data_IF_371875588568
#
_entry.id   IF_371875588568
#
_cell.length_a   1.000
_cell.length_b   1.000
_cell.length_c   1.000
_cell.angle_alpha   90.00
_cell.angle_beta   90.00
_cell.angle_gamma   90.00
#
_symmetry.space_group_name_H-M   'P 1'
#
loop_
_entity.id
_entity.type
_entity.pdbx_description
1 polymer ?
#
# COMPACT_ATOMS: atom_id res chain seq x y z
N UNK A 1 -88.14 -60.59 -21.23
CA UNK A 1 -87.16 -60.31 -20.38
C UNK A 1 -86.07 -60.56 -20.68
N UNK A 2 -85.23 -59.98 -20.83
CA UNK A 2 -84.21 -60.38 -21.65
C UNK A 2 -82.96 -59.20 -21.63
N UNK A 3 -81.57 -60.18 -20.69
CA UNK A 3 -80.83 -59.82 -20.65
C UNK A 3 -80.37 -59.47 -21.67
N UNK A 4 -79.25 -58.16 -21.76
CA UNK A 4 -78.14 -58.29 -22.83
C UNK A 4 -76.87 -57.77 -21.94
N UNK A 5 -75.91 -58.49 -21.98
CA UNK A 5 -74.79 -58.23 -21.29
C UNK A 5 -73.67 -57.82 -21.91
N UNK A 6 -73.08 -56.34 -21.81
CA UNK A 6 -72.38 -55.19 -22.88
C UNK A 6 -71.02 -55.41 -21.96
N UNK A 7 -69.99 -55.76 -22.44
CA UNK A 7 -68.65 -55.99 -22.13
C UNK A 7 -67.79 -54.83 -22.25
N UNK A 8 -67.10 -54.10 -21.42
CA UNK A 8 -66.63 -52.94 -21.28
C UNK A 8 -65.11 -53.09 -22.18
N UNK A 9 -65.02 -51.84 -22.81
CA UNK A 9 -64.13 -51.89 -23.79
C UNK A 9 -62.74 -51.04 -23.26
N UNK A 10 -61.56 -52.05 -23.00
CA UNK A 10 -60.41 -51.10 -22.37
C UNK A 10 -60.05 -50.47 -23.16
N UNK A 11 -59.11 -49.00 -22.98
CA UNK A 11 -58.67 -48.16 -23.79
C UNK A 11 -57.65 -48.16 -22.98
N UNK A 12 -56.41 -48.66 -24.20
CA UNK A 12 -55.06 -48.45 -24.03
C UNK A 12 -54.80 -46.91 -23.90
N UNK A 13 -54.11 -47.19 -22.67
CA UNK A 13 -53.12 -45.69 -22.21
C UNK A 13 -52.07 -45.72 -23.41
N UNK A 14 -51.58 -45.03 -24.28
CA UNK A 14 -50.14 -44.58 -24.54
C UNK A 14 -49.65 -44.07 -23.70
N UNK A 15 -48.74 -44.54 -23.54
CA UNK A 15 -47.75 -43.71 -21.99
C UNK A 15 -46.58 -43.03 -22.98
N UNK A 16 -46.64 -41.65 -23.84
CA UNK A 16 -45.70 -41.07 -24.28
C UNK A 16 -44.41 -40.34 -23.45
N UNK A 17 -43.20 -41.32 -23.22
CA UNK A 17 -42.26 -40.70 -22.72
C UNK A 17 -41.95 -39.81 -23.74
N UNK A 18 -41.72 -38.35 -22.63
CA UNK A 18 -41.27 -37.17 -23.31
C UNK A 18 -39.52 -37.10 -22.55
N UNK A 19 -38.97 -37.34 -23.57
CA UNK A 19 -37.06 -37.39 -23.10
C UNK A 19 -37.29 -35.63 -22.86
N UNK A 20 -36.62 -35.12 -21.90
CA UNK A 20 -36.32 -33.48 -21.97
C UNK A 20 -34.73 -33.90 -21.83
N UNK A 21 -34.28 -33.43 -23.11
CA UNK A 21 -32.66 -32.98 -23.45
C UNK A 21 -32.84 -31.90 -22.46
N UNK A 22 -31.82 -31.87 -21.07
CA UNK A 22 -31.39 -31.14 -20.56
C UNK A 22 -29.74 -30.34 -21.39
N UNK A 23 -30.06 -29.21 -22.20
CA UNK A 23 -28.55 -28.21 -22.68
C UNK A 23 -28.08 -27.97 -21.16
N UNK A 24 -26.43 -28.27 -21.02
CA UNK A 24 -26.17 -27.50 -20.19
C UNK A 24 -24.88 -26.62 -21.14
N UNK A 25 -25.70 -25.57 -20.95
CA UNK A 25 -24.84 -24.37 -21.49
C UNK A 25 -23.62 -24.61 -20.75
N UNK A 26 -22.51 -24.97 -20.89
CA UNK A 26 -21.26 -24.00 -20.61
C UNK A 26 -21.18 -22.80 -20.18
N UNK A 27 -21.06 -21.83 -19.75
CA UNK A 27 -20.93 -20.78 -19.73
C UNK A 27 -19.14 -21.10 -19.27
N UNK A 28 -18.15 -20.88 -20.54
CA UNK A 28 -16.97 -20.71 -20.42
C UNK A 28 -17.09 -19.17 -20.24
N UNK A 29 -16.60 -18.76 -18.71
CA UNK A 29 -15.89 -17.66 -18.11
C UNK A 29 -14.59 -17.64 -18.63
N UNK A 30 -14.84 -16.73 -19.44
CA UNK A 30 -14.02 -15.79 -19.96
C UNK A 30 -13.27 -15.25 -18.95
N UNK A 31 -12.12 -15.84 -18.58
CA UNK A 31 -11.37 -14.51 -17.67
C UNK A 31 -9.98 -13.63 -18.29
N UNK A 32 -11.45 -12.83 -18.71
CA UNK A 32 -10.18 -11.69 -18.91
C UNK A 32 -8.98 -11.45 -18.39
N UNK A 33 -7.93 -11.58 -18.93
CA UNK A 33 -6.86 -11.62 -18.13
C UNK A 33 -6.07 -9.90 -18.27
N UNK A 34 -6.36 -9.68 -16.51
CA UNK A 34 -5.68 -8.58 -16.10
C UNK A 34 -4.95 -7.98 -16.77
N UNK A 35 -5.40 -6.24 -17.68
CA UNK A 35 -4.49 -5.87 -18.96
C UNK A 35 -3.73 -5.55 -18.03
N UNK A 36 -2.30 -5.65 -18.06
CA UNK A 36 -1.09 -5.30 -17.45
C UNK A 36 -0.53 -4.17 -18.36
N UNK A 37 0.25 -3.19 -17.61
CA UNK A 37 0.79 -2.14 -18.04
C UNK A 37 2.72 -2.31 -17.77
N UNK A 38 3.38 -2.08 -18.45
CA UNK A 38 4.77 -1.77 -18.18
C UNK A 38 4.88 -0.32 -17.01
N UNK A 39 5.53 -1.21 -15.87
CA UNK A 39 5.71 -0.47 -14.63
C UNK A 39 6.60 1.40 -15.43
N UNK A 40 7.00 1.39 -15.98
CA UNK A 40 7.49 2.58 -16.87
C UNK A 40 6.77 3.18 -17.71
N UNK A 41 5.41 2.97 -17.94
CA UNK A 41 4.30 3.44 -18.66
C UNK A 41 3.21 3.80 -17.75
N UNK A 42 3.30 2.68 -16.22
CA UNK A 42 2.09 3.40 -15.32
C UNK A 42 2.84 4.75 -14.72
N UNK A 43 3.97 5.31 -14.37
CA UNK A 43 4.71 5.46 -13.90
C UNK A 43 4.38 7.27 -14.74
N UNK A 44 4.35 7.27 -16.33
CA UNK A 44 3.85 8.25 -17.03
C UNK A 44 2.78 9.07 -16.78
N UNK A 45 1.74 7.87 -16.57
CA UNK A 45 0.27 8.41 -16.23
C UNK A 45 -0.11 8.90 -15.02
N UNK A 46 0.56 8.41 -14.09
CA UNK A 46 -0.11 8.51 -12.97
C UNK A 46 1.21 8.86 -11.47
N UNK A 47 0.98 9.57 -10.55
CA UNK A 47 2.24 9.39 -9.90
C UNK A 47 2.03 8.58 -8.83
N UNK A 48 2.89 8.06 -8.22
CA UNK A 48 3.36 7.09 -6.76
C UNK A 48 3.56 7.82 -5.65
N UNK A 49 2.36 7.06 -4.82
CA UNK A 49 1.98 7.97 -3.36
C UNK A 49 2.48 6.64 -2.38
N UNK A 50 3.08 5.58 -2.28
CA UNK A 50 3.59 4.45 -1.32
C UNK A 50 3.74 3.37 -2.42
N UNK A 51 4.73 2.44 -1.75
CA UNK A 51 5.19 1.32 -1.98
C UNK A 51 4.97 0.51 -1.29
N UNK A 52 4.60 -0.84 -1.28
CA UNK A 52 4.65 -1.74 -0.15
C UNK A 52 5.41 -3.15 -0.73
N UNK A 53 6.40 -3.98 -0.13
CA UNK A 53 6.37 -5.10 -0.78
C UNK A 53 5.12 -6.31 0.13
N UNK A 54 5.01 -7.28 -1.26
CA UNK A 54 3.59 -8.19 -1.25
C UNK A 54 3.95 -9.37 0.25
N UNK A 55 3.65 -9.13 1.08
CA UNK A 55 4.28 -9.93 2.19
C UNK A 55 3.70 -11.45 2.44
N UNK A 56 3.06 -11.88 1.27
CA UNK A 56 2.46 -13.13 0.87
C UNK A 56 3.10 -13.85 -0.21
N UNK A 57 3.52 -12.30 -1.55
CA UNK A 57 4.23 -13.03 -2.05
C UNK A 57 5.31 -11.94 -2.92
N UNK A 58 6.49 -11.99 -1.79
CA UNK A 58 7.65 -11.00 -1.96
C UNK A 58 7.78 -10.84 -3.26
N UNK A 59 7.98 -11.35 -4.35
CA UNK A 59 7.90 -11.38 -5.77
C UNK A 59 7.39 -10.49 -6.37
N UNK A 60 6.00 -9.34 -5.56
CA UNK A 60 5.27 -8.56 -6.06
C UNK A 60 5.68 -7.00 -5.38
N UNK A 61 5.55 -6.23 -6.06
CA UNK A 61 5.57 -4.91 -5.31
C UNK A 61 4.01 -4.21 -5.52
N UNK A 62 3.49 -3.98 -4.33
CA UNK A 62 2.37 -2.85 -4.41
C UNK A 62 2.84 -1.42 -4.64
N UNK A 63 1.88 -0.43 -5.57
CA UNK A 63 2.10 0.62 -5.92
C UNK A 63 0.97 1.24 -5.65
N UNK A 64 0.72 2.49 -4.80
CA UNK A 64 -0.21 2.77 -4.28
C UNK A 64 -0.40 4.54 -5.63
N UNK A 65 -1.28 4.70 -6.42
CA UNK A 65 -1.12 5.46 -7.18
C UNK A 65 -2.86 6.25 -7.22
N UNK A 66 -3.07 7.69 -8.03
CA UNK A 66 -3.92 8.23 -8.17
C UNK A 66 -5.03 7.12 -9.06
N UNK A 67 -4.96 6.23 -9.91
CA UNK A 67 -5.53 5.73 -10.47
C UNK A 67 -5.83 3.77 -10.21
N UNK A 68 -5.06 3.98 -8.51
CA UNK A 68 -5.97 2.64 -8.13
C UNK A 68 -4.36 1.84 -7.61
N UNK A 69 -4.70 0.85 -6.96
CA UNK A 69 -3.44 -0.06 -6.14
C UNK A 69 -3.14 -1.09 -7.48
N UNK A 70 -1.57 -0.90 -7.98
CA UNK A 70 -1.12 -1.97 -8.45
C UNK A 70 -0.56 -3.12 -8.15
N UNK A 71 -0.37 -4.00 -8.80
CA UNK A 71 0.56 -5.48 -8.27
C UNK A 71 1.90 -5.83 -9.58
N UNK A 72 2.87 -4.77 -9.23
CA UNK A 72 4.15 -5.51 -10.37
C UNK A 72 4.75 -6.52 -9.86
N UNK A 73 5.13 -6.95 -11.13
CA UNK A 73 6.28 -8.26 -10.41
C UNK A 73 7.39 -7.69 -11.33
N UNK A 74 8.50 -8.80 -10.71
CA UNK A 74 9.95 -8.89 -11.36
C UNK A 74 9.99 -8.38 -12.23
N UNK A 75 9.43 -9.05 -13.57
CA UNK A 75 9.47 -8.56 -15.30
C UNK A 75 9.00 -6.98 -15.33
N UNK A 76 8.69 -6.10 -14.34
CA UNK A 76 8.31 -4.63 -14.52
C UNK A 76 6.71 -5.10 -15.27
N UNK A 77 5.93 -5.98 -14.80
CA UNK A 77 4.73 -5.61 -15.38
C UNK A 77 3.66 -5.60 -14.00
N UNK A 78 3.03 -4.76 -14.43
CA UNK A 78 1.92 -4.37 -13.00
C UNK A 78 0.51 -4.31 -13.96
N UNK A 79 -0.33 -5.14 -12.52
CA UNK A 79 -2.01 -5.16 -13.00
C UNK A 79 -2.51 -4.04 -12.05
N UNK A 80 -3.88 -3.74 -12.06
CA UNK A 80 -4.37 -3.04 -11.38
C UNK A 80 -5.25 -3.56 -10.41
N UNK A 81 -5.10 -3.83 -9.13
CA UNK A 81 -5.80 -4.88 -8.32
C UNK A 81 -7.31 -4.59 -7.25
N UNK A 82 -7.10 -3.11 -7.86
CA UNK A 82 -8.24 -2.54 -6.37
C UNK A 82 -9.11 -1.40 -8.12
N UNK A 83 -10.51 -1.24 -7.47
CA UNK A 83 -10.96 0.12 -7.79
C UNK A 83 -10.33 1.14 -8.17
N UNK A 84 -11.08 2.28 -9.32
CA UNK A 84 -10.00 2.85 -9.36
C UNK A 84 -10.52 3.98 -8.50
N UNK A 85 -9.38 4.55 -7.70
CA UNK A 85 -9.00 5.56 -6.97
C UNK A 85 -8.11 5.98 -6.53
N UNK A 86 -7.66 7.54 -5.79
CA UNK A 86 -6.59 8.01 -5.19
C UNK A 86 -6.07 7.61 -3.88
N UNK A 87 -5.28 6.78 -3.81
CA UNK A 87 -4.50 5.97 -2.13
C UNK A 87 -3.50 6.96 -2.33
N UNK A 88 -3.79 7.72 -1.02
CA UNK A 88 -2.73 9.46 -0.18
C UNK A 88 -2.55 7.52 0.85
N UNK A 89 -1.32 8.40 1.58
CA UNK A 89 -0.93 7.76 2.55
C UNK A 89 -0.39 6.26 3.00
N UNK A 90 -0.63 5.72 1.82
CA UNK A 90 -0.65 4.38 1.79
C UNK A 90 0.61 3.44 2.66
N UNK A 91 -0.19 2.52 3.51
CA UNK A 91 1.15 1.73 3.97
C UNK A 91 0.36 0.62 4.55
N UNK A 92 1.56 0.01 4.50
CA UNK A 92 1.54 -1.87 4.76
C UNK A 92 0.86 -1.82 6.49
N UNK A 93 -0.15 -2.92 7.10
CA UNK A 93 0.21 -3.10 8.55
C UNK A 93 1.37 -4.14 8.68
N UNK A 94 2.09 -3.65 10.06
CA UNK A 94 3.72 -4.01 10.29
C UNK A 94 3.68 -5.81 10.55
N UNK A 95 2.92 -5.99 10.85
CA UNK A 95 2.46 -7.25 11.29
C UNK A 95 1.68 -8.46 10.55
N UNK A 96 0.55 -7.93 9.97
CA UNK A 96 -0.39 -8.58 9.32
C UNK A 96 -0.24 -8.09 7.60
N UNK A 97 -0.27 -9.50 7.24
CA UNK A 97 0.49 -9.36 5.44
C UNK A 97 -0.82 -9.30 4.46
N UNK A 98 -2.03 -9.47 4.79
CA UNK A 98 -3.06 -8.96 4.88
C UNK A 98 -3.92 -7.55 4.57
N UNK A 99 -3.53 -6.83 5.84
CA UNK A 99 -3.69 -6.04 5.90
C UNK A 99 -3.24 -4.60 5.46
N UNK A 100 -3.90 -3.52 4.68
CA UNK A 100 -3.28 -2.42 4.23
C UNK A 100 -4.23 -1.34 4.72
N UNK A 101 -3.46 0.07 5.28
CA UNK A 101 -4.36 1.31 4.69
C UNK A 101 -3.95 2.45 3.93
N UNK A 102 -4.52 3.10 3.89
CA UNK A 102 -4.83 4.77 3.14
C UNK A 102 -5.79 5.67 3.57
N UNK A 103 -5.40 6.64 2.60
CA UNK A 103 -6.11 7.67 2.57
C UNK A 103 -6.91 8.17 1.04
N UNK A 104 -7.16 9.07 0.90
CA UNK A 104 -6.90 10.05 -0.18
C UNK A 104 -8.19 10.11 -1.09
N UNK A 105 -8.66 10.38 -2.46
CA UNK A 105 -10.18 11.00 -2.96
C UNK A 105 -10.37 9.92 -3.40
N UNK A 106 -11.88 9.45 -3.59
CA UNK A 106 -12.76 8.47 -4.82
C UNK A 106 -12.77 9.70 -5.94
N UNK A 107 -12.88 8.89 -7.01
CA UNK A 107 -13.28 8.96 -8.34
C UNK A 107 -14.05 10.42 -8.97
N UNK A 108 -15.05 10.61 -7.55
CA UNK A 108 -15.86 11.63 -7.53
C UNK A 108 -15.58 13.28 -6.92
N UNK A 109 -14.41 12.76 -6.83
CA UNK A 109 -13.54 13.93 -5.34
C UNK A 109 -14.43 13.64 -4.11
N UNK A 110 -14.29 14.16 -3.08
CA UNK A 110 -14.03 14.83 -2.19
C UNK A 110 -12.78 13.78 -1.22
N UNK A 111 -13.12 13.88 0.13
CA UNK A 111 -11.62 12.61 0.62
C UNK A 111 -12.86 11.77 1.57
N UNK A 112 -11.75 10.15 1.48
CA UNK A 112 -12.19 8.91 1.56
C UNK A 112 -12.05 8.89 3.01
N UNK A 113 -11.43 9.85 4.03
CA UNK A 113 -11.15 9.70 5.47
C UNK A 113 -9.48 8.31 5.53
N UNK A 114 -9.97 8.04 6.23
CA UNK A 114 -8.98 6.30 6.86
C UNK A 114 -9.66 5.07 6.43
N UNK A 115 -8.97 4.44 5.20
CA UNK A 115 -9.64 3.18 5.16
C UNK A 115 -8.92 2.12 5.10
N UNK A 116 -8.91 0.83 5.29
CA UNK A 116 -8.17 0.06 5.39
C UNK A 116 -8.94 -1.34 3.97
N UNK A 117 -7.89 -2.05 3.96
CA UNK A 117 -7.99 -3.88 3.18
C UNK A 117 -7.42 -4.54 4.05
N UNK A 118 -8.59 -5.81 4.07
CA UNK A 118 -7.91 -6.53 4.86
C UNK A 118 -7.91 -7.83 3.31
N UNK A 119 -7.76 -7.84 2.30
CA UNK A 119 -7.90 -8.59 1.36
C UNK A 119 -6.37 -8.08 0.10
N UNK A 120 -5.52 -7.49 0.97
CA UNK A 120 -4.06 -7.38 -0.08
C UNK A 120 -4.15 -6.27 -0.78
N UNK A 121 -5.46 -5.24 -0.52
CA UNK A 121 -5.63 -3.84 -1.40
C UNK A 121 -6.64 -4.35 -2.36
N UNK A 122 -7.63 -5.47 -2.72
CA UNK A 122 -8.24 -6.02 -3.35
C UNK A 122 -9.71 -5.18 -3.53
N UNK A 123 -10.33 -4.62 -2.11
CA UNK A 123 -11.27 -4.00 -1.00
C UNK A 123 -10.80 -3.26 -0.58
N UNK A 124 -11.12 -1.96 -0.42
CA UNK A 124 -11.54 -0.97 0.63
C UNK A 124 -12.40 -0.86 1.08
N UNK A 125 -12.20 0.01 2.51
CA UNK A 125 -13.72 0.22 3.38
C UNK A 125 -13.13 1.56 4.25
N UNK A 126 -14.06 2.01 4.28
CA UNK A 126 -13.83 3.46 5.13
C UNK A 126 -14.32 2.57 6.64
N UNK A 127 -12.90 3.25 8.03
CA UNK A 127 -12.97 2.42 8.93
C UNK A 127 -13.09 3.87 9.76
N UNK A 128 -12.99 5.02 9.30
CA UNK A 128 -13.49 6.27 10.04
C UNK A 128 -13.17 7.80 9.25
N UNK A 129 -14.00 8.69 9.21
CA UNK A 129 -13.63 10.03 8.57
C UNK A 129 -12.20 10.54 8.78
N UNK A 130 -11.84 10.29 10.44
CA UNK A 130 -10.84 11.29 10.93
C UNK A 130 -11.31 11.92 12.18
N UNK A 131 -10.13 13.14 12.65
CA UNK A 131 -10.51 14.14 13.31
C UNK A 131 -11.10 14.87 12.31
N UNK A 132 -12.21 15.54 13.10
CA UNK A 132 -12.81 17.13 12.43
C UNK A 132 -13.27 16.64 10.79
N UNK A 133 -13.84 15.35 10.28
CA UNK A 133 -14.45 15.27 9.05
C UNK A 133 -13.43 14.26 7.72
N UNK A 134 -13.78 13.96 7.06
CA UNK A 134 -13.01 12.83 6.22
C UNK A 134 -11.92 13.90 5.86
N UNK A 135 -10.81 13.20 6.21
CA UNK A 135 -9.22 13.41 6.19
C UNK A 135 -9.04 12.77 4.48
N UNK A 136 -7.64 13.61 4.40
CA UNK A 136 -6.91 12.84 2.86
C UNK A 136 -5.29 13.10 3.92
N UNK A 137 -5.32 11.88 4.50
CA UNK A 137 -3.69 11.78 4.93
C UNK A 137 -2.54 11.85 3.87
N UNK A 138 -2.10 12.37 3.47
CA UNK A 138 -0.94 12.98 2.77
C UNK A 138 0.46 11.83 3.08
N UNK A 139 0.88 11.75 4.18
CA UNK A 139 1.49 10.97 5.10
C UNK A 139 0.93 9.89 6.02
N UNK A 140 1.35 8.91 6.09
CA UNK A 140 0.21 8.39 7.06
C UNK A 140 1.32 7.01 7.41
N UNK A 141 1.31 6.82 8.97
CA UNK A 141 2.41 5.40 9.04
C UNK A 141 1.52 4.78 10.89
N UNK A 142 1.94 3.65 10.41
CA UNK A 142 1.53 2.47 11.19
C UNK A 142 2.45 2.15 12.45
N UNK A 143 2.70 2.67 13.66
CA UNK A 143 4.10 2.10 14.35
C UNK A 143 3.90 0.65 14.47
N UNK A 144 5.23 0.36 14.25
CA UNK A 144 5.78 -1.06 14.25
C UNK A 144 5.64 -1.66 15.69
N UNK A 145 5.96 -0.80 16.34
CA UNK A 145 6.33 -1.07 17.72
C UNK A 145 4.51 -1.31 18.84
N UNK A 146 3.51 -0.46 18.53
CA UNK A 146 2.13 -1.05 18.52
C UNK A 146 1.30 -0.46 17.30
N UNK A 147 0.70 -1.46 16.59
CA UNK A 147 0.11 -1.99 15.05
C UNK A 147 -0.92 -1.29 15.42
N UNK A 148 -1.70 -1.08 16.51
CA UNK A 148 -3.23 -0.31 17.22
C UNK A 148 -3.13 1.36 16.77
N UNK A 149 -1.53 1.81 17.00
CA UNK A 149 -1.00 3.34 17.06
C UNK A 149 -0.67 3.59 15.63
N UNK A 150 -1.74 4.59 15.05
CA UNK A 150 -1.20 4.92 13.60
C UNK A 150 -1.50 6.51 13.70
N UNK A 151 -0.81 6.95 13.02
CA UNK A 151 -0.18 8.67 12.81
C UNK A 151 -0.60 9.02 11.10
N UNK A 152 -1.52 10.07 11.34
CA UNK A 152 -1.25 10.64 9.54
C UNK A 152 -1.90 12.37 9.74
N UNK A 153 -1.22 12.86 8.70
CA UNK A 153 -1.00 14.29 8.77
C UNK A 153 -2.53 14.81 7.66
N UNK A 154 -3.41 15.93 7.84
CA UNK A 154 -4.18 16.22 7.85
C UNK A 154 -4.43 17.42 8.23
N UNK A 155 -4.40 18.42 7.98
CA UNK A 155 -4.28 19.98 8.60
C UNK A 155 -3.92 19.84 10.23
N UNK A 156 -2.79 19.05 10.05
CA UNK A 156 -1.99 18.62 11.42
C UNK A 156 -2.02 17.27 11.56
N UNK A 157 -1.06 16.94 12.55
CA UNK A 157 -0.48 15.36 12.93
C UNK A 157 -1.38 14.91 13.74
N UNK A 158 -2.27 14.08 13.38
CA UNK A 158 -3.18 13.53 13.86
C UNK A 158 -2.69 11.72 14.45
N UNK A 159 -3.41 11.27 15.45
CA UNK A 159 -3.14 10.08 16.32
C UNK A 159 -4.31 9.10 16.36
N UNK A 160 -3.97 7.90 16.28
CA UNK A 160 -5.09 6.73 16.53
C UNK A 160 -4.37 5.78 17.47
N UNK A 161 -5.32 5.48 18.07
CA UNK A 161 -4.41 4.41 19.18
C UNK A 161 -5.56 3.27 19.26
N UNK A 162 -6.47 3.03 18.57
CA UNK A 162 -7.44 2.21 18.05
C UNK A 162 -7.43 1.48 16.79
N UNK A 163 -6.77 1.39 16.05
CA UNK A 163 -6.35 1.06 14.70
C UNK A 163 -7.08 1.89 14.15
N UNK A 164 -7.31 3.09 13.93
CA UNK A 164 -7.59 3.89 13.28
C UNK A 164 -9.60 4.43 13.19
N UNK A 165 -10.50 3.71 13.90
CA UNK A 165 -11.37 3.40 14.66
C UNK A 165 -11.91 5.14 15.17
N UNK A 166 -10.52 5.99 16.10
CA UNK A 166 -10.80 7.36 16.39
C UNK A 166 -9.50 7.59 16.48
N UNK A 167 -9.70 8.95 15.94
CA UNK A 167 -8.94 9.82 16.18
C UNK A 167 -8.52 11.22 16.44
N UNK A 168 -7.53 11.50 17.34
CA UNK A 168 -6.87 13.26 17.97
C UNK A 168 -5.88 13.77 17.11
N UNK A 169 -6.06 14.79 17.54
CA UNK A 169 -4.97 16.03 16.98
C UNK A 169 -3.34 15.88 17.66
N UNK A 170 -2.63 15.38 17.53
CA UNK A 170 -1.61 15.40 18.15
C UNK A 170 -0.88 16.43 18.31
N UNK A 171 -0.81 17.06 17.49
CA UNK A 171 -0.05 18.46 17.15
C UNK A 171 -0.25 19.02 15.70
N UNK A 172 0.92 20.29 15.38
CA UNK A 172 1.01 20.92 14.26
C UNK A 172 1.41 20.12 13.38
N UNK A 173 2.07 19.23 13.44
CA UNK A 173 3.43 18.32 12.47
C UNK A 173 4.22 19.35 12.49
N UNK A 174 5.72 18.93 11.60
CA UNK A 174 6.92 19.52 11.40
C UNK A 174 6.51 20.75 10.19
N UNK A 175 7.09 21.39 10.53
CA UNK A 175 7.15 22.49 9.26
C UNK A 175 8.03 21.23 8.07
N UNK A 176 7.58 21.77 6.74
CA UNK A 176 8.22 21.39 5.59
C UNK A 176 8.10 19.81 5.38
N UNK A 177 7.51 19.21 5.99
CA UNK A 177 7.35 17.73 6.14
C UNK A 177 6.83 16.95 4.81
N UNK A 178 7.70 15.99 4.45
CA UNK A 178 7.99 15.42 3.35
C UNK A 178 7.56 14.10 3.63
N UNK A 179 7.71 13.11 4.59
CA UNK A 179 7.73 11.75 4.50
C UNK A 179 7.73 11.49 6.12
N UNK A 180 7.33 10.71 6.75
CA UNK A 180 6.62 10.03 8.33
C UNK A 180 7.05 8.67 8.51
N UNK A 181 7.89 8.11 9.43
CA UNK A 181 7.88 6.63 9.97
C UNK A 181 7.57 6.72 11.62
N UNK A 182 6.66 5.60 11.37
CA UNK A 182 6.89 5.64 13.32
C UNK A 182 7.75 4.70 13.85
N UNK A 183 8.36 4.59 15.00
CA UNK A 183 9.26 3.43 15.16
C UNK A 183 8.86 2.30 15.65
N UNK A 184 9.70 1.57 15.69
CA UNK A 184 9.77 -0.20 16.26
C UNK A 184 10.27 -0.64 17.59
N UNK A 185 11.02 0.26 18.50
CA UNK A 185 10.80 0.79 20.06
C UNK A 185 9.71 1.38 20.60
N UNK A 186 9.36 2.41 20.22
CA UNK A 186 7.99 2.95 21.07
C UNK A 186 6.81 3.54 19.59
N UNK A 187 5.83 3.34 20.17
CA UNK A 187 4.65 4.12 19.51
C UNK A 187 4.67 5.41 19.77
N UNK A 188 5.15 6.19 20.94
CA UNK A 188 4.90 7.92 20.67
C UNK A 188 6.75 8.43 20.20
N UNK A 189 6.90 7.46 19.29
CA UNK A 189 8.87 7.58 18.61
C UNK A 189 8.40 7.56 17.37
N UNK A 190 7.92 9.07 16.42
CA UNK A 190 8.36 9.10 15.44
C UNK A 190 9.48 9.84 14.70
N UNK A 191 9.97 9.25 13.52
CA UNK A 191 10.91 10.34 12.53
C UNK A 191 9.86 10.88 11.49
N UNK A 192 10.57 12.48 10.98
CA UNK A 192 9.96 13.08 9.92
C UNK A 192 10.99 13.70 8.66
N UNK A 193 10.88 13.40 8.05
CA UNK A 193 11.63 13.98 6.74
C UNK A 193 11.34 14.99 6.66
N UNK A 194 11.87 16.08 6.65
CA UNK A 194 11.54 17.39 6.04
C UNK A 194 12.01 17.92 5.38
N UNK A 195 12.03 19.36 4.04
CA UNK A 195 12.61 20.61 3.79
C UNK A 195 14.02 20.62 4.51
N UNK A 196 13.74 20.95 5.87
CA UNK A 196 15.10 21.37 6.91
C UNK A 196 16.00 20.03 7.31
N UNK A 197 15.29 18.85 6.97
CA UNK A 197 16.33 17.39 8.05
C UNK A 197 15.75 16.46 8.11
N UNK A 198 16.25 15.79 9.02
CA UNK A 198 15.65 14.32 9.57
C UNK A 198 15.33 14.97 11.01
N UNK A 199 14.16 15.05 11.40
CA UNK A 199 13.68 15.15 13.15
C UNK A 199 13.31 14.04 13.28
N UNK A 200 13.02 13.80 14.82
CA UNK A 200 13.05 12.77 15.87
C UNK A 200 11.71 13.39 16.74
N UNK A 201 10.63 13.08 16.93
CA UNK A 201 10.06 12.84 18.19
C UNK A 201 9.85 11.78 19.06
N UNK A 202 9.76 12.19 20.43
CA UNK A 202 9.62 10.99 21.47
C UNK A 202 8.23 11.14 21.83
N UNK A 203 7.35 12.08 21.97
CA UNK A 203 6.40 12.50 22.68
C UNK A 203 5.34 12.15 21.94
N UNK A 204 4.74 11.93 20.83
CA UNK A 204 4.25 11.38 20.13
C UNK A 204 3.36 12.41 18.64
N UNK A 205 4.97 12.98 18.68
CA UNK A 205 4.51 14.04 17.76
C UNK A 205 4.29 15.37 18.11
N UNK A 206 4.67 16.12 19.57
CA UNK A 206 4.37 17.60 20.02
C UNK A 206 5.51 18.25 19.97
N UNK A 207 6.40 17.44 20.09
CA UNK A 207 7.69 18.39 19.78
C UNK A 207 8.73 17.49 19.40
N UNK A 208 9.58 18.32 18.26
CA UNK A 208 10.34 17.85 17.60
C UNK A 208 11.96 17.96 17.42
N UNK A 209 12.58 16.92 17.94
CA UNK A 209 13.94 17.24 17.67
C UNK A 209 14.80 16.96 16.57
N UNK A 210 16.13 17.98 15.92
CA UNK A 210 17.10 17.54 14.49
C UNK A 210 17.49 15.64 14.76
N UNK A 211 17.73 15.32 13.81
CA UNK A 211 18.82 14.39 13.84
C UNK A 211 19.54 14.63 12.88
N UNK A 212 18.97 15.30 11.50
CA UNK A 212 19.83 15.49 10.48
C UNK A 212 19.12 17.13 9.84
N UNK A 213 20.26 18.00 10.09
CA UNK A 213 20.22 19.67 9.32
C UNK A 213 21.09 20.02 8.21
N UNK A 214 20.64 20.82 7.87
CA UNK A 214 21.27 21.65 6.80
C UNK A 214 21.22 20.97 5.67
N UNK A 215 20.16 19.83 5.02
CA UNK A 215 19.90 19.42 4.00
C UNK A 215 18.71 18.62 3.54
N UNK A 216 17.75 19.23 2.68
CA UNK A 216 16.33 18.66 3.29
C UNK A 216 16.32 16.54 3.10
N UNK A 217 15.55 16.16 3.45
CA UNK A 217 15.19 14.14 3.45
C UNK A 217 13.77 14.00 2.77
N UNK A 218 13.75 13.32 2.05
CA UNK A 218 13.03 13.61 1.02
C UNK A 218 12.00 11.79 1.39
N UNK A 219 12.82 11.20 1.83
CA UNK A 219 12.13 9.88 2.39
C UNK A 219 12.81 9.75 3.75
N UNK A 220 11.77 8.79 4.78
CA UNK A 220 12.08 8.12 5.82
C UNK A 220 11.32 6.96 6.39
N UNK A 221 12.06 5.70 6.61
CA UNK A 221 11.17 4.40 6.82
C UNK A 221 11.79 3.77 8.09
N UNK A 222 11.07 2.99 8.64
CA UNK A 222 11.45 2.01 9.46
C UNK A 222 10.96 1.18 9.40
N UNK A 223 11.92 -0.38 9.18
CA UNK A 223 11.31 -1.50 9.26
C UNK A 223 11.07 -2.14 10.60
N UNK A 224 10.39 -2.88 10.35
CA UNK A 224 9.98 -3.55 12.00
C UNK A 224 10.58 -3.83 12.79
N UNK A 225 12.24 -4.49 11.75
CA UNK A 225 13.05 -4.61 13.55
C UNK A 225 13.93 -3.71 13.78
N UNK A 226 13.60 -2.26 13.61
CA UNK A 226 14.39 -0.99 14.16
C UNK A 226 15.44 -1.12 12.68
N UNK A 227 15.58 -0.87 11.84
CA UNK A 227 16.38 -0.19 10.53
C UNK A 227 15.61 1.26 10.11
N UNK A 228 16.51 2.00 10.42
CA UNK A 228 15.59 3.44 9.95
C UNK A 228 16.90 3.45 8.87
N UNK A 229 16.09 4.14 7.44
CA UNK A 229 16.33 4.26 6.41
C UNK A 229 15.92 5.66 6.20
N UNK A 230 16.55 6.79 5.19
CA UNK A 230 16.02 7.91 4.88
C UNK A 230 17.20 8.59 3.95
N UNK A 231 16.48 9.26 2.71
CA UNK A 231 17.12 9.57 1.91
C UNK A 231 17.85 11.19 1.76
N UNK A 232 19.01 11.31 2.38
CA UNK A 232 19.43 12.80 2.03
C UNK A 232 19.78 13.58 1.16
N UNK A 233 19.69 14.64 0.72
CA UNK A 233 19.60 15.46 -0.81
C UNK A 233 21.21 15.60 -0.31
N UNK A 234 21.67 15.32 -1.34
CA UNK A 234 23.29 15.61 -1.82
C UNK A 234 24.08 14.58 -0.78
N UNK A 235 23.81 13.56 0.09
CA UNK A 235 24.21 12.69 0.96
C UNK A 235 24.16 11.25 -0.25
N UNK A 236 22.30 11.08 -0.02
CA UNK A 236 21.74 9.56 -0.89
C UNK A 236 20.64 8.77 0.39
N UNK A 237 21.03 7.88 -0.14
CA UNK A 237 20.56 6.65 1.26
C UNK A 237 21.35 6.31 2.06
N UNK A 238 20.95 6.64 3.60
CA UNK A 238 21.61 6.61 4.76
C UNK A 238 20.71 5.77 5.43
N UNK A 239 21.10 4.65 6.43
CA UNK A 239 20.58 4.15 7.40
C UNK A 239 21.09 3.64 8.86
N UNK A 240 20.37 3.49 10.24
CA UNK A 240 20.73 3.01 11.06
C UNK A 240 19.82 2.37 12.20
N UNK A 241 20.43 1.83 12.81
CA UNK A 241 19.46 0.86 13.84
C UNK A 241 18.93 1.98 15.13
N UNK A 242 17.88 1.70 15.44
CA UNK A 242 17.03 2.58 16.50
C UNK A 242 17.81 2.31 17.50
N UNK A 243 18.04 3.51 18.65
CA UNK A 243 17.73 5.03 18.31
C UNK A 243 18.76 5.03 17.04
N UNK A 244 18.56 5.79 16.49
CA UNK A 244 19.53 6.26 15.13
C UNK A 244 20.64 7.24 15.86
N UNK A 245 21.79 6.45 15.83
CA UNK A 245 23.68 6.73 16.37
C UNK A 245 24.37 6.74 14.72
N UNK A 246 24.52 7.66 14.26
CA UNK A 246 25.30 7.78 13.29
C UNK A 246 24.89 7.29 11.79
N UNK A 247 24.41 7.72 10.98
CA UNK A 247 23.81 7.21 10.09
C UNK A 247 25.02 7.02 9.35
N UNK A 248 24.90 5.61 8.46
CA UNK A 248 25.86 5.22 7.29
C UNK A 248 25.49 4.98 5.76
N UNK A 249 25.82 6.01 4.83
CA UNK A 249 25.35 6.19 4.11
C UNK A 249 25.67 4.76 3.27
N UNK A 250 24.84 4.43 2.42
CA UNK A 250 24.63 2.68 1.85
C UNK A 250 24.86 3.19 0.71
N UNK A 251 24.54 3.82 -0.80
CA UNK A 251 24.01 3.98 -2.04
C UNK A 251 24.23 5.78 -1.66
N UNK A 252 24.91 6.31 -3.30
CA UNK A 252 24.73 7.59 -3.35
C UNK A 252 25.15 7.43 -5.49
N UNK A 253 25.21 8.75 -5.88
CA UNK A 253 25.08 8.47 -7.54
C UNK A 253 23.85 8.53 -7.83
N UNK A 254 22.74 8.95 -7.41
CA UNK A 254 21.40 9.03 -8.07
C UNK A 254 21.59 9.75 -9.07
N UNK A 255 22.45 11.04 -9.18
CA UNK A 255 22.34 12.37 -10.02
C UNK A 255 21.82 13.67 -9.37
N UNK A 256 20.89 14.22 -10.10
CA UNK A 256 19.66 15.09 -9.62
C UNK A 256 18.85 14.67 -9.11
N UNK A 257 18.95 12.87 -9.31
CA UNK A 257 17.47 12.17 -8.28
C UNK A 257 18.04 12.15 -7.66
N UNK A 258 16.45 11.93 -6.55
CA UNK A 258 16.60 11.21 -5.28
C UNK A 258 15.13 10.48 -5.00
N UNK A 259 15.57 9.62 -4.05
CA UNK A 259 14.22 8.47 -3.65
C UNK A 259 12.90 9.35 -3.15
N UNK A 260 11.73 9.10 -3.49
CA UNK A 260 10.61 9.54 -2.87
C UNK A 260 10.33 8.43 -1.77
N UNK A 261 9.71 6.96 -2.18
CA UNK A 261 9.34 5.92 -1.67
C UNK A 261 10.31 4.91 -1.67
N UNK A 262 10.21 4.08 -0.66
CA UNK A 262 11.23 2.58 -0.23
C UNK A 262 10.45 2.16 0.68
N UNK A 263 10.36 0.63 -0.01
CA UNK A 263 9.99 -0.61 0.37
C UNK A 263 10.79 -1.43 0.70
N UNK A 264 11.13 -2.11 2.02
CA UNK A 264 11.73 -3.19 2.66
C UNK A 264 11.48 -4.59 2.54
N UNK A 265 11.56 -5.23 2.02
CA UNK A 265 11.13 -6.78 2.21
C UNK A 265 11.23 -7.28 3.72
N UNK A 266 10.17 -7.45 4.59
CA UNK A 266 10.66 -7.70 5.60
C UNK A 266 10.90 -8.87 6.32
N UNK A 267 10.78 -9.97 4.96
CA UNK A 267 11.32 -11.32 5.09
C UNK A 267 13.02 -11.21 4.23
N UNK A 268 13.32 -10.33 4.02
CA UNK A 268 14.25 -10.40 3.62
C UNK A 268 14.73 -9.19 3.04
N UNK A 269 15.69 -8.31 4.23
CA UNK A 269 15.85 -7.21 4.12
C UNK A 269 16.82 -6.22 2.62
N UNK A 270 17.33 -7.93 2.25
CA UNK A 270 18.41 -7.61 1.19
C UNK A 270 17.77 -7.22 0.13
N UNK A 271 16.31 -7.14 -0.33
CA UNK A 271 15.40 -6.92 -1.24
C UNK A 271 14.98 -5.72 -0.79
N UNK A 272 14.90 -4.20 -1.44
CA UNK A 272 14.83 -3.19 -1.23
C UNK A 272 14.14 -2.50 -2.36
N UNK A 273 13.24 -1.94 -2.47
CA UNK A 273 12.19 -0.97 -4.12
C UNK A 273 12.29 0.28 -3.25
N UNK A 274 12.50 0.90 -4.38
CA UNK A 274 12.14 2.29 -4.56
C UNK A 274 11.64 3.11 -5.56
N UNK A 275 10.79 4.57 -5.59
CA UNK A 275 10.13 5.48 -6.37
C UNK A 275 10.98 6.52 -6.11
N UNK A 276 11.63 6.95 -7.26
CA UNK A 276 12.49 8.11 -7.77
C UNK A 276 11.27 9.43 -8.05
N UNK A 277 11.68 10.35 -7.44
CA UNK A 277 11.24 11.93 -8.14
C UNK A 277 11.05 11.93 -9.74
N UNK A 278 11.62 11.27 -10.36
CA UNK A 278 11.16 10.99 -12.03
C UNK A 278 10.55 9.90 -12.22
N UNK A 279 9.89 9.20 -11.15
CA UNK A 279 9.15 8.35 -11.94
C UNK A 279 9.92 6.97 -11.67
N UNK A 280 10.92 6.64 -11.83
CA UNK A 280 11.47 5.86 -12.02
C UNK A 280 11.12 4.01 -10.58
N UNK A 281 11.10 3.52 -11.03
CA UNK A 281 11.30 2.42 -10.01
C UNK A 281 12.09 0.92 -10.01
N UNK A 282 12.71 1.23 -8.76
CA UNK A 282 14.22 0.87 -8.57
C UNK A 282 13.74 -0.33 -8.01
N UNK A 283 14.54 -1.70 -8.06
CA UNK A 283 15.05 -2.42 -7.25
C UNK A 283 16.66 -3.25 -6.60
N UNK A 284 16.60 -3.40 -5.74
CA UNK A 284 17.91 -3.86 -4.79
C UNK A 284 17.81 -5.00 -4.34
N UNK A 285 19.30 -5.81 -4.23
CA UNK A 285 19.08 -7.17 -3.68
C UNK A 285 20.41 -7.11 -2.76
N UNK A 286 20.69 -5.92 -2.34
CA UNK A 286 22.16 -5.33 -1.73
C UNK A 286 21.94 -4.65 -0.41
N UNK A 287 20.17 -4.57 0.06
CA UNK A 287 20.11 -3.39 0.94
C UNK A 287 20.05 -1.98 0.42
N UNK A 288 19.88 -1.66 -0.62
CA UNK A 288 20.03 -0.38 -1.57
C UNK A 288 21.44 -0.16 -1.99
N UNK A 289 22.37 -1.03 -1.50
CA UNK A 289 23.77 -0.60 -2.27
C UNK A 289 23.82 -0.20 -3.96
N UNK A 290 23.07 -1.21 -4.12
CA UNK A 290 23.37 -1.32 -5.75
C UNK A 290 21.60 -1.16 -6.03
N UNK A 291 21.27 -0.56 -7.78
CA UNK A 291 19.73 -0.46 -7.78
C UNK A 291 19.64 -0.72 -9.45
N UNK A 292 19.28 -1.62 -9.62
CA UNK A 292 18.34 -1.66 -10.99
C UNK A 292 16.89 -1.14 -11.67
N UNK A 293 16.96 -0.84 -12.49
CA UNK A 293 15.37 -0.23 -12.85
C UNK A 293 14.41 -1.95 -12.66
N UNK A 294 13.49 -1.72 -12.19
CA UNK A 294 12.57 -2.90 -11.99
C UNK A 294 12.04 -3.01 -13.57
N UNK A 295 12.07 -4.66 -13.58
CA UNK A 295 11.83 -4.92 -14.80
C UNK A 295 13.25 -5.40 -15.84
N UNK A 296 14.16 -4.79 -15.18
CA UNK A 296 15.58 -5.00 -15.62
C UNK A 296 16.40 -6.36 -15.07
N UNK A 297 16.66 -7.20 -15.78
CA UNK A 297 17.60 -8.20 -15.10
C UNK A 297 18.71 -7.58 -14.30
N UNK A 298 18.92 -8.15 -12.63
CA UNK A 298 19.47 -7.56 -11.65
C UNK A 298 21.49 -8.03 -12.53
N UNK A 299 22.33 -7.45 -12.65
CA UNK A 299 23.49 -7.23 -12.85
C UNK A 299 24.17 -8.51 -11.96
#
# INVERSE_FOLDING_TARGET
>A
MTWTNKKPRRKRLLAGAAAVAITVAAFAIRTNAAETIDVSDLTKQTHIHGLAVDRQDPSRLLIATHHGLFSAGADGKAERISQVQDFMGFTPHPSDPTKLYASGHPAQGGNLGFIASEDRGRTWTQVSPGANGPVDFHQMTVSPADPQTIYGTHRGLQVSRDAGKTWTIAGPGPEGLIDLAGSAKSRDTLYAATEAGLLVSTDAGRSWKPLVQGAPVSLVEVTPEGTLYAFVLGRGLVKAGEPPVGLETISSGFGDGYLLHLAVDPKNPKRVFAATNGGKLLSSVDQGRTWTALGQPNP
#
